data_IF_512215210571
#
_entry.id   IF_512215210571
#
_cell.length_a   1.000
_cell.length_b   1.000
_cell.length_c   1.000
_cell.angle_alpha   90.00
_cell.angle_beta   90.00
_cell.angle_gamma   90.00
#
_symmetry.space_group_name_H-M   'P 1'
#
loop_
_entity.id
_entity.type
_entity.pdbx_description
1 polymer ?
#
# COMPACT_ATOMS: atom_id res chain seq x y z
N UNK A 1 4.50 8.72 -24.05
CA UNK A 1 3.60 8.43 -23.20
C UNK A 1 3.55 8.77 -21.44
N UNK A 2 2.56 9.44 -21.56
CA UNK A 2 2.07 9.64 -19.54
C UNK A 2 1.91 8.39 -18.88
N UNK A 3 2.95 8.44 -18.07
CA UNK A 3 2.74 7.19 -17.12
C UNK A 3 1.12 7.05 -16.23
N UNK A 4 0.01 5.81 -16.17
CA UNK A 4 -0.45 5.29 -15.38
C UNK A 4 -0.41 4.93 -14.47
N UNK A 5 -0.83 5.76 -13.25
CA UNK A 5 -0.27 4.98 -11.87
C UNK A 5 -1.62 5.16 -10.78
N UNK A 6 -1.79 3.77 -10.43
CA UNK A 6 -3.08 3.58 -9.55
C UNK A 6 -2.39 3.97 -8.03
N UNK A 7 -3.27 4.32 -7.53
CA UNK A 7 -2.86 5.11 -5.67
C UNK A 7 -4.02 4.27 -5.35
N UNK A 8 -3.72 3.48 -3.52
CA UNK A 8 -4.84 3.57 -3.19
C UNK A 8 -4.88 4.39 -1.75
N UNK A 9 -5.94 4.32 -0.94
CA UNK A 9 -5.96 4.89 0.53
C UNK A 9 -5.94 6.73 0.27
N UNK A 10 -5.91 7.39 -0.88
CA UNK A 10 -5.78 8.59 -1.31
C UNK A 10 -6.58 9.65 -0.83
N UNK A 11 -7.89 9.26 0.00
CA UNK A 11 -8.46 10.37 1.23
C UNK A 11 -7.61 10.42 2.54
N UNK A 12 -6.90 9.67 2.66
CA UNK A 12 -5.66 9.74 4.19
C UNK A 12 -4.58 11.09 3.69
N UNK A 13 -4.03 11.44 4.59
CA UNK A 13 -2.74 12.40 4.54
C UNK A 13 -1.98 12.28 3.59
N UNK A 14 -1.23 10.66 3.41
CA UNK A 14 0.00 10.64 2.63
C UNK A 14 -0.41 9.94 1.70
N UNK A 15 -1.71 9.48 0.93
CA UNK A 15 -2.44 8.83 -0.07
C UNK A 15 -2.47 10.57 -1.10
N UNK A 16 -3.29 11.43 -0.20
CA UNK A 16 -3.82 12.85 -1.04
C UNK A 16 -2.37 13.57 -1.95
N UNK A 17 -1.36 13.44 -0.52
CA UNK A 17 -0.17 14.16 -0.94
C UNK A 17 0.97 13.71 -2.01
N UNK A 18 0.91 11.65 -1.96
CA UNK A 18 1.18 11.20 -3.03
C UNK A 18 0.47 11.80 -4.14
N UNK A 19 -0.63 11.20 -4.56
CA UNK A 19 -1.42 11.50 -5.62
C UNK A 19 -1.36 12.75 -6.14
N UNK A 20 -0.96 14.11 -5.25
CA UNK A 20 -0.98 15.58 -5.79
C UNK A 20 0.76 15.56 -6.68
N UNK A 21 1.81 14.98 -5.47
CA UNK A 21 2.78 14.97 -6.46
C UNK A 21 3.23 14.21 -7.84
N UNK A 22 2.45 13.05 -7.59
CA UNK A 22 2.36 12.31 -8.74
C UNK A 22 1.28 13.15 -10.16
N UNK A 23 0.96 13.46 -9.92
CA UNK A 23 -0.47 14.56 -10.60
C UNK A 23 0.51 15.66 -11.33
N UNK A 24 1.41 16.49 -10.45
CA UNK A 24 2.04 17.62 -11.10
C UNK A 24 3.16 17.05 -12.01
N UNK A 25 3.55 15.69 -12.29
CA UNK A 25 4.29 15.56 -13.35
C UNK A 25 3.58 14.58 -14.56
N UNK A 26 2.65 15.39 -14.75
CA UNK A 26 1.60 14.93 -15.42
C UNK A 26 1.17 13.94 -15.82
N UNK A 27 1.40 12.76 -14.95
CA UNK A 27 0.79 11.51 -14.91
C UNK A 27 -0.41 11.45 -15.18
N UNK A 28 -1.00 10.00 -15.88
CA UNK A 28 -2.40 9.79 -15.32
C UNK A 28 -2.36 9.24 -14.23
N UNK A 29 -3.09 9.68 -13.20
CA UNK A 29 -3.81 9.17 -11.62
C UNK A 29 -4.77 8.64 -11.74
N UNK A 30 -4.95 6.98 -11.29
CA UNK A 30 -6.47 6.68 -10.72
C UNK A 30 -6.21 6.63 -9.10
N UNK A 31 -7.39 7.22 -8.82
CA UNK A 31 -7.45 7.79 -7.67
C UNK A 31 -8.42 6.50 -6.90
N UNK A 32 -7.96 5.18 -6.15
CA UNK A 32 -8.55 4.53 -5.53
C UNK A 32 -8.84 4.38 -4.05
N UNK A 33 -10.21 4.35 -3.33
CA UNK A 33 -10.62 4.41 -2.30
C UNK A 33 -12.33 3.92 -2.10
N UNK A 34 -13.11 3.43 -0.85
CA UNK A 34 -14.12 3.59 -0.72
C UNK A 34 -15.43 4.30 -0.37
N UNK A 35 -15.20 5.77 -0.62
CA UNK A 35 -16.16 6.43 -0.39
C UNK A 35 -16.01 7.65 -1.60
N UNK A 36 -17.09 7.24 -2.54
CA UNK A 36 -17.12 7.99 -3.85
C UNK A 36 -17.16 9.31 -3.85
N UNK A 37 -17.82 10.09 -2.93
CA UNK A 37 -17.96 11.52 -2.23
C UNK A 37 -16.63 12.19 -2.35
N UNK A 38 -15.64 11.19 -1.06
CA UNK A 38 -14.54 11.95 -1.06
C UNK A 38 -13.36 11.60 -1.89
N UNK A 39 -13.86 10.59 -3.04
CA UNK A 39 -12.66 10.86 -3.91
C UNK A 39 -13.11 11.62 -5.17
N UNK A 40 -14.26 12.22 -5.54
CA UNK A 40 -14.41 13.42 -5.91
C UNK A 40 -14.02 14.94 -5.62
N UNK A 41 -13.98 14.98 -3.85
CA UNK A 41 -13.57 16.08 -3.56
C UNK A 41 -12.03 15.88 -3.83
N UNK A 42 -11.20 14.73 -3.69
CA UNK A 42 -9.63 14.75 -3.38
C UNK A 42 -9.45 14.82 -5.04
N UNK A 43 -10.14 13.91 -5.97
CA UNK A 43 -9.63 14.63 -7.65
C UNK A 43 -9.78 16.09 -7.77
N UNK A 44 -10.95 16.87 -7.42
CA UNK A 44 -11.17 18.44 -7.82
C UNK A 44 -10.33 19.24 -7.14
N UNK A 45 -9.78 18.77 -5.85
CA UNK A 45 -8.38 19.42 -5.09
C UNK A 45 -7.26 18.86 -5.98
N UNK A 46 -6.93 18.01 -6.31
CA UNK A 46 -5.92 17.77 -6.79
C UNK A 46 -5.15 17.83 -8.49
N UNK A 47 -7.00 18.01 -9.14
CA UNK A 47 -6.35 19.01 -10.40
C UNK A 47 -6.52 20.28 -10.46
N UNK A 48 -7.14 21.04 -9.35
CA UNK A 48 -7.20 22.43 -9.49
C UNK A 48 -5.64 22.93 -8.84
N UNK A 49 -4.89 21.97 -7.94
CA UNK A 49 -3.51 22.30 -7.26
C UNK A 49 -2.58 22.06 -9.04
N UNK A 50 -2.75 20.66 -9.46
CA UNK A 50 -1.28 20.36 -10.28
C UNK A 50 -1.65 20.85 -11.53
N UNK A 51 -2.61 21.34 -11.93
CA UNK A 51 -3.18 21.49 -13.52
C UNK A 51 -3.29 20.37 -14.26
N UNK A 52 -3.69 19.39 -13.42
CA UNK A 52 -3.64 18.25 -14.16
C UNK A 52 -4.93 17.81 -14.10
N UNK A 53 -5.80 17.30 -15.13
CA UNK A 53 -7.34 16.73 -15.68
C UNK A 53 -7.23 15.07 -15.86
N UNK A 54 -6.03 14.43 -16.11
CA UNK A 54 -5.84 13.15 -16.66
C UNK A 54 -5.74 12.56 -14.53
N UNK A 55 -6.99 12.62 -14.14
CA UNK A 55 -7.62 12.02 -12.83
C UNK A 55 -8.58 11.55 -12.54
N UNK A 56 -9.07 9.77 -12.65
CA UNK A 56 -9.81 9.19 -12.74
C UNK A 56 -10.20 8.49 -11.16
N UNK A 57 -10.99 8.06 -10.83
CA UNK A 57 -11.62 7.29 -9.40
C UNK A 57 -12.06 6.12 -9.74
N UNK A 58 -11.56 5.08 -8.81
CA UNK A 58 -12.09 3.91 -8.44
C UNK A 58 -12.12 3.36 -7.30
N UNK A 59 -13.23 3.18 -7.45
CA UNK A 59 -14.25 2.75 -5.41
C UNK A 59 -13.69 1.32 -5.57
N UNK A 60 -13.22 1.12 -4.25
CA UNK A 60 -13.03 -0.50 -3.19
C UNK A 60 -13.02 -0.14 -2.17
N UNK A 61 -13.75 -1.15 -1.56
CA UNK A 61 -13.54 -1.52 -0.21
C UNK A 61 -12.74 -2.21 0.42
N UNK A 62 -11.80 -1.95 0.86
CA UNK A 62 -10.51 -2.92 1.07
C UNK A 62 -11.12 -3.97 2.60
N UNK A 63 -12.27 -3.82 3.12
CA UNK A 63 -12.25 -4.56 3.94
C UNK A 63 -13.70 -5.81 3.18
N UNK A 64 -12.99 -5.63 1.74
CA UNK A 64 -14.36 -6.49 1.02
C UNK A 64 -13.42 -7.04 0.15
N UNK A 65 -13.28 -8.99 0.08
CA UNK A 65 -12.43 -8.95 -0.53
C UNK A 65 -12.85 -9.07 -2.37
N UNK A 66 -14.29 -8.94 -2.61
CA UNK A 66 -15.04 -8.68 -3.75
C UNK A 66 -15.31 -7.88 -4.11
N UNK A 67 -15.16 -6.51 -3.72
CA UNK A 67 -15.03 -5.40 -4.12
C UNK A 67 -13.11 -5.10 -4.80
N UNK A 68 -12.44 -5.51 -4.31
CA UNK A 68 -11.05 -5.28 -4.44
C UNK A 68 -10.64 -6.20 -5.94
N UNK A 69 -11.51 -7.41 -6.21
CA UNK A 69 -11.47 -7.80 -7.29
C UNK A 69 -11.92 -6.89 -7.80
N UNK A 70 -13.30 -6.39 -7.90
CA UNK A 70 -14.09 -5.85 -8.84
C UNK A 70 -13.72 -4.67 -9.12
N UNK A 71 -13.09 -3.92 -8.58
CA UNK A 71 -12.21 -2.70 -9.20
C UNK A 71 -10.89 -3.03 -9.65
N UNK A 72 -10.65 -4.33 -9.81
CA UNK A 72 -9.01 -4.68 -10.17
C UNK A 72 -9.71 -4.94 -11.72
N UNK A 73 -10.57 -5.53 -11.91
CA UNK A 73 -11.30 -5.82 -13.03
C UNK A 73 -11.60 -4.76 -13.78
N UNK A 74 -12.60 -3.87 -13.28
CA UNK A 74 -13.14 -2.63 -13.87
C UNK A 74 -11.67 -2.08 -14.06
N UNK A 75 -10.34 -1.90 -13.75
CA UNK A 75 -9.55 -1.08 -14.20
C UNK A 75 -9.11 -1.91 -15.23
N UNK A 76 -8.65 -3.08 -15.47
CA UNK A 76 -8.11 -3.93 -16.45
C UNK A 76 -9.18 -3.61 -18.05
N UNK A 77 -10.37 -3.61 -17.73
CA UNK A 77 -11.39 -3.23 -18.66
C UNK A 77 -11.32 -1.83 -18.98
N UNK A 78 -10.52 -0.98 -18.28
CA UNK A 78 -10.52 0.21 -19.00
C UNK A 78 -9.05 1.15 -19.57
N UNK A 79 -8.12 0.30 -18.73
CA UNK A 79 -6.75 0.71 -19.30
C UNK A 79 -6.16 -0.96 -19.38
N UNK A 80 -5.19 -0.52 -20.23
CA UNK A 80 -4.19 -1.34 -21.05
C UNK A 80 -2.91 -1.37 -20.55
N UNK A 81 -2.78 -0.55 -19.54
CA UNK A 81 -1.45 0.18 -18.96
C UNK A 81 -1.26 0.25 -17.44
N UNK A 82 -0.38 -0.18 -16.94
CA UNK A 82 -0.29 0.07 -15.30
C UNK A 82 1.02 0.40 -15.14
N UNK A 83 1.48 1.75 -14.67
CA UNK A 83 2.98 1.68 -14.48
C UNK A 83 3.66 1.77 -12.95
N UNK A 84 2.93 2.52 -12.52
CA UNK A 84 2.86 2.07 -10.84
C UNK A 84 1.54 1.38 -9.88
N UNK A 85 1.61 0.46 -9.58
CA UNK A 85 0.71 0.33 -8.04
C UNK A 85 1.48 0.87 -6.62
N UNK A 86 0.39 1.72 -6.32
CA UNK A 86 1.04 2.15 -4.70
C UNK A 86 0.20 1.74 -4.03
N UNK A 87 0.30 0.98 -3.34
CA UNK A 87 -0.32 0.49 -1.89
C UNK A 87 0.01 1.03 -0.46
N UNK A 88 -1.07 2.27 -0.46
CA UNK A 88 -1.04 3.38 0.95
C UNK A 88 -1.91 2.98 2.01
N UNK A 89 -3.40 2.16 1.68
CA UNK A 89 -4.16 2.54 2.38
C UNK A 89 -3.65 1.34 3.44
N UNK A 90 -4.50 2.01 4.64
CA UNK A 90 -4.24 1.23 5.60
C UNK A 90 -5.20 1.69 7.12
N UNK A 91 -5.37 1.03 8.28
CA UNK A 91 -6.71 1.13 8.98
C UNK A 91 -5.68 0.78 10.10
N UNK A 92 -6.11 0.95 11.12
CA UNK A 92 -5.69 0.75 13.02
C UNK A 92 -7.13 0.67 13.68
N UNK A 93 -7.26 0.11 14.34
CA UNK A 93 -8.87 -0.81 15.41
C UNK A 93 -7.80 -0.79 16.95
N UNK A 94 -8.59 -0.19 17.64
CA UNK A 94 -8.40 -0.56 19.24
C UNK A 94 -9.09 -1.82 19.38
N UNK A 95 -10.28 -2.52 18.81
CA UNK A 95 -10.56 -3.77 19.18
C UNK A 95 -11.21 -4.57 17.56
N UNK A 96 -10.85 -6.18 18.07
CA UNK A 96 -10.97 -6.86 17.41
C UNK A 96 -12.24 -6.67 15.92
N UNK A 97 -12.35 -5.87 15.32
CA UNK A 97 -13.63 -6.38 14.00
C UNK A 97 -13.32 -7.39 13.10
N UNK A 98 -14.34 -7.55 12.32
CA UNK A 98 -14.33 -8.84 11.94
C UNK A 98 -14.77 -7.96 10.13
N UNK A 99 -14.74 -8.31 9.36
CA UNK A 99 -15.27 -7.93 7.62
C UNK A 99 -16.10 -8.75 7.34
N UNK A 100 -17.06 -8.56 6.63
CA UNK A 100 -18.32 -9.80 5.81
C UNK A 100 -17.62 -10.81 5.67
N UNK A 101 -16.28 -10.89 5.45
CA UNK A 101 -15.81 -12.27 4.45
C UNK A 101 -14.90 -12.86 5.81
N UNK A 102 -15.47 -12.92 6.66
CA UNK A 102 -15.05 -13.37 8.02
C UNK A 102 -13.74 -12.86 8.56
N UNK A 103 -13.16 -12.14 8.34
CA UNK A 103 -11.41 -12.25 8.57
C UNK A 103 -11.06 -10.87 9.35
N UNK A 104 -10.35 -10.65 10.05
CA UNK A 104 -9.95 -9.79 10.88
C UNK A 104 -9.93 -8.28 9.94
N UNK A 105 -10.03 -6.92 10.31
CA UNK A 105 -10.20 -5.96 9.42
C UNK A 105 -8.67 -5.60 9.24
N UNK A 106 -7.73 -5.69 10.39
CA UNK A 106 -6.57 -4.96 9.89
C UNK A 106 -5.84 -5.78 9.11
N UNK A 107 -5.97 -7.09 9.19
CA UNK A 107 -5.15 -8.08 8.32
C UNK A 107 -5.93 -7.80 6.94
N UNK A 108 -7.09 -8.11 6.71
CA UNK A 108 -7.98 -8.11 5.68
C UNK A 108 -7.41 -6.32 4.65
N UNK A 109 -7.37 -5.19 5.42
CA UNK A 109 -7.60 -4.09 4.64
C UNK A 109 -6.21 -3.79 4.49
N UNK A 110 -4.76 -4.14 5.88
CA UNK A 110 -3.60 -3.58 5.42
C UNK A 110 -3.07 -4.56 4.59
N UNK A 111 -3.26 -5.92 4.74
CA UNK A 111 -2.09 -7.08 3.91
C UNK A 111 -3.24 -7.79 2.91
N UNK A 112 -4.23 -8.22 3.24
CA UNK A 112 -5.01 -9.31 1.96
C UNK A 112 -5.36 -8.22 0.71
N UNK A 113 -5.56 -7.29 1.33
CA UNK A 113 -6.39 -6.26 0.04
C UNK A 113 -5.11 -6.13 -0.73
N UNK A 114 -4.01 -5.74 -0.36
CA UNK A 114 -2.95 -5.12 -1.22
C UNK A 114 -2.29 -6.33 -1.79
N UNK A 115 -2.55 -7.29 -1.55
CA UNK A 115 -1.83 -8.74 -1.82
C UNK A 115 -3.23 -9.45 -3.25
N UNK A 116 -3.99 -9.04 -3.14
CA UNK A 116 -5.50 -9.35 -3.65
C UNK A 116 -4.84 -8.19 -5.03
N UNK A 117 -5.17 -7.21 -4.57
CA UNK A 117 -5.20 -6.29 -5.90
C UNK A 117 -3.68 -6.44 -6.96
N UNK A 118 -2.83 -6.61 -6.15
CA UNK A 118 -1.78 -6.30 -6.94
C UNK A 118 -1.40 -8.12 -8.07
N UNK A 119 -1.67 -8.95 -7.36
CA UNK A 119 -2.26 -10.25 -8.37
C UNK A 119 -2.91 -10.27 -9.28
N UNK A 120 -4.12 -9.50 -9.16
CA UNK A 120 -5.22 -9.38 -9.70
C UNK A 120 -4.45 -8.08 -10.95
N UNK A 121 -3.60 -7.20 -10.77
CA UNK A 121 -3.15 -6.37 -11.31
C UNK A 121 -1.35 -6.56 -12.01
N UNK A 122 -1.05 -8.18 -11.91
CA UNK A 122 0.51 -8.46 -12.18
C UNK A 122 0.48 -8.30 -13.70
N UNK A 123 -0.68 -9.27 -14.31
CA UNK A 123 -0.69 -9.31 -15.93
C UNK A 123 -0.28 -7.84 -16.13
N UNK A 124 -0.74 -6.77 -15.77
CA UNK A 124 -0.79 -5.60 -16.71
C UNK A 124 0.18 -4.92 -16.46
N UNK A 125 1.06 -5.04 -15.30
CA UNK A 125 1.76 -4.54 -14.73
C UNK A 125 3.09 -5.38 -15.59
N UNK A 126 2.95 -6.47 -15.48
CA UNK A 126 4.41 -7.23 -16.17
C UNK A 126 4.29 -6.78 -18.30
N UNK A 127 3.12 -6.42 -18.80
CA UNK A 127 2.75 -5.45 -20.05
C UNK A 127 3.16 -3.85 -19.93
N UNK A 128 3.34 -3.45 -19.29
CA UNK A 128 3.54 -2.41 -18.90
C UNK A 128 5.12 -2.08 -18.12
N UNK A 129 6.05 -3.11 -18.80
CA UNK A 129 7.22 -2.66 -18.16
C UNK A 129 7.87 -1.53 -18.42
N UNK A 130 9.51 -1.05 -18.16
CA UNK A 130 9.17 -1.15 -16.73
C UNK A 130 8.41 -0.32 -15.97
N UNK A 131 7.73 -1.70 -15.08
CA UNK A 131 6.51 -1.15 -13.65
C UNK A 131 7.17 -1.52 -12.56
N UNK A 132 6.34 -0.75 -11.37
CA UNK A 132 6.58 -1.08 -10.34
C UNK A 132 5.33 -0.97 -9.02
N UNK A 133 5.38 -1.63 -8.16
CA UNK A 133 4.64 -1.98 -7.00
C UNK A 133 5.00 -1.37 -6.11
N UNK A 134 4.53 -0.33 -4.98
CA UNK A 134 5.04 0.08 -3.79
C UNK A 134 3.99 -0.07 -3.14
N UNK A 135 5.09 -0.47 -2.35
CA UNK A 135 3.98 -0.64 -1.05
C UNK A 135 3.95 -0.09 0.21
N UNK A 136 3.62 0.90 1.07
CA UNK A 136 3.42 1.69 2.27
C UNK A 136 3.57 0.54 3.69
N UNK A 137 4.79 0.62 4.07
CA UNK A 137 5.17 -0.22 5.50
C UNK A 137 5.24 0.63 6.56
N UNK A 138 6.23 0.02 7.88
CA UNK A 138 7.34 0.21 8.68
C UNK A 138 8.14 -0.76 8.53
N UNK A 139 9.02 -0.34 9.32
CA UNK A 139 10.31 -1.58 10.08
C UNK A 139 9.26 -1.59 11.29
N UNK A 140 9.07 -2.88 11.21
CA UNK A 140 8.03 -4.13 11.94
C UNK A 140 9.36 -5.16 12.80
N UNK A 141 9.27 -5.05 13.96
CA UNK A 141 9.81 -5.92 14.85
C UNK A 141 8.47 -7.38 15.60
N UNK A 142 7.40 -7.08 15.07
CA UNK A 142 6.69 -8.74 14.89
C UNK A 142 6.49 -9.48 15.10
N UNK A 143 6.99 -9.91 15.16
CA UNK A 143 7.09 -11.87 14.59
C UNK A 143 5.61 -12.14 14.98
N UNK A 144 5.20 -13.07 13.45
CA UNK A 144 3.65 -13.40 13.51
C UNK A 144 3.58 -14.63 14.02
N UNK A 145 1.86 -14.64 14.55
CA UNK A 145 1.86 -15.77 15.10
C UNK A 145 1.08 -17.08 14.04
N UNK A 146 1.39 -17.72 12.75
CA UNK A 146 1.24 -18.00 12.07
C UNK A 146 -0.41 -18.92 12.59
N UNK A 147 -0.21 -19.58 13.77
CA UNK A 147 -1.27 -20.05 14.30
C UNK A 147 -2.84 -19.35 15.06
N UNK A 148 -2.31 -18.06 15.14
CA UNK A 148 -3.67 -17.01 14.97
C UNK A 148 -2.93 -15.33 14.79
N UNK A 149 -2.97 -15.77 13.07
CA UNK A 149 -2.95 -14.43 12.32
C UNK A 149 -3.84 -13.30 12.61
N UNK A 150 -4.70 -13.45 12.61
CA UNK A 150 -6.41 -12.45 12.75
C UNK A 150 -6.16 -12.50 14.17
N UNK A 151 -5.92 -13.31 15.43
CA UNK A 151 -5.71 -12.54 16.37
C UNK A 151 -7.33 -13.25 17.37
N UNK A 152 -7.38 -14.20 16.65
CA UNK A 152 -9.11 -15.12 17.22
C UNK A 152 -9.20 -15.28 18.65
N UNK A 153 -7.52 -15.90 19.02
CA UNK A 153 -7.50 -16.29 20.49
C UNK A 153 -6.87 -15.10 21.24
N UNK A 154 -6.15 -14.62 20.66
CA UNK A 154 -5.43 -12.80 21.68
C UNK A 154 -5.67 -11.92 20.55
N UNK A 155 -6.42 -10.87 20.66
CA UNK A 155 -5.87 -9.45 19.99
C UNK A 155 -5.04 -8.81 20.69
N UNK A 156 -4.38 -8.16 19.78
CA UNK A 156 -3.63 -7.20 20.77
C UNK A 156 -3.29 -5.62 19.39
N UNK A 157 -3.96 -4.67 19.72
CA UNK A 157 -4.43 -4.03 18.67
C UNK A 157 -2.53 -3.05 18.05
N UNK A 158 -1.54 -3.02 18.50
CA UNK A 158 -0.45 -2.97 18.43
C UNK A 158 0.25 -3.89 17.65
N UNK A 159 -0.07 -5.17 18.24
CA UNK A 159 0.85 -6.40 17.80
C UNK A 159 0.44 -6.47 16.18
N UNK A 160 -1.51 -6.76 16.43
CA UNK A 160 -1.57 -6.76 14.97
C UNK A 160 -1.27 -5.94 13.77
N UNK A 161 -1.83 -4.57 14.37
CA UNK A 161 -0.79 -3.57 13.22
C UNK A 161 0.70 -3.64 12.80
N UNK A 162 1.53 -4.07 13.92
CA UNK A 162 2.86 -4.21 13.87
C UNK A 162 2.63 -5.44 12.89
N UNK A 163 2.02 -6.49 13.23
CA UNK A 163 2.00 -8.02 12.10
C UNK A 163 1.71 -7.50 11.09
N UNK A 164 0.79 -6.44 10.55
CA UNK A 164 0.54 -6.22 9.18
C UNK A 164 1.50 -5.71 8.25
N UNK A 165 2.54 -4.40 9.00
CA UNK A 165 3.51 -3.50 8.21
C UNK A 165 4.39 -4.97 8.64
N UNK A 166 4.93 -6.08 8.88
CA UNK A 166 6.15 -7.58 8.84
C UNK A 166 5.02 -8.11 7.77
N UNK A 167 3.70 -8.33 7.46
CA UNK A 167 3.34 -8.93 6.38
C UNK A 167 3.84 -8.16 4.60
N UNK A 168 3.46 -6.73 5.26
CA UNK A 168 3.84 -6.09 3.89
C UNK A 168 5.43 -6.12 3.42
N UNK A 169 6.24 -6.24 4.19
CA UNK A 169 7.64 -6.70 4.63
C UNK A 169 7.89 -7.74 3.68
N UNK A 170 7.69 -8.80 4.62
CA UNK A 170 7.70 -10.09 3.71
C UNK A 170 6.68 -10.60 2.16
N UNK A 171 5.49 -9.93 2.08
CA UNK A 171 4.86 -10.12 0.73
C UNK A 171 5.77 -9.31 -0.13
N UNK A 172 6.47 -7.50 -0.05
CA UNK A 172 7.34 -7.19 -1.04
C UNK A 172 8.60 -8.22 -1.51
N UNK A 173 9.41 -8.87 -0.42
CA UNK A 173 10.39 -9.39 -0.49
C UNK A 173 10.05 -10.72 -1.40
N UNK A 174 9.21 -11.32 -0.89
CA UNK A 174 8.61 -12.82 -1.79
C UNK A 174 8.21 -11.93 -3.39
N UNK A 175 7.52 -11.10 -3.12
CA UNK A 175 6.99 -10.52 -4.10
C UNK A 175 8.08 -10.54 -5.73
N UNK A 176 9.14 -9.86 -4.97
CA UNK A 176 10.40 -9.27 -5.54
C UNK A 176 11.16 -10.15 -5.96
N UNK A 177 11.34 -11.85 -5.40
CA UNK A 177 12.05 -12.85 -6.23
C UNK A 177 11.05 -13.38 -7.50
N UNK A 178 9.66 -13.32 -6.84
CA UNK A 178 8.46 -13.66 -8.35
C UNK A 178 8.43 -13.15 -9.18
N UNK A 179 9.07 -11.82 -9.11
CA UNK A 179 9.09 -10.79 -10.30
C UNK A 179 10.58 -10.48 -11.20
N UNK A 180 11.57 -11.02 -10.93
CA UNK A 180 13.10 -11.41 -10.90
C UNK A 180 12.91 -11.54 -12.81
N UNK A 181 13.22 -10.92 -13.74
CA UNK A 181 13.28 -10.91 -14.72
C UNK A 181 12.15 -10.48 -15.98
N UNK A 182 10.95 -9.99 -14.99
CA UNK A 182 9.76 -9.79 -15.80
C UNK A 182 10.14 -8.40 -16.18
N UNK A 183 10.87 -7.11 -15.51
CA UNK A 183 10.54 -5.98 -15.84
C UNK A 183 9.81 -5.10 -14.78
N UNK A 184 9.26 -5.71 -13.85
CA UNK A 184 8.57 -5.08 -12.32
C UNK A 184 9.10 -5.08 -11.82
N UNK A 185 8.91 -4.08 -11.08
CA UNK A 185 9.88 -4.09 -9.20
C UNK A 185 8.70 -4.44 -8.19
N UNK A 186 8.81 -4.63 -7.02
CA UNK A 186 8.56 -4.54 -5.70
C UNK A 186 9.11 -3.84 -4.99
N UNK A 187 8.83 -3.21 -4.19
CA UNK A 187 9.24 -2.31 -3.00
C UNK A 187 8.87 -1.69 -1.95
N UNK A 188 9.73 -1.37 -0.73
CA UNK A 188 8.69 -1.11 0.58
C UNK A 188 9.03 0.56 0.85
N UNK A 189 7.92 0.84 1.31
CA UNK A 189 8.81 2.17 1.53
C UNK A 189 8.08 2.80 3.17
N UNK A 190 9.21 3.49 3.90
CA UNK A 190 8.53 3.53 5.52
C UNK A 190 8.58 5.03 5.18
N UNK A 191 7.54 5.72 5.48
CA UNK A 191 6.57 7.16 5.22
C UNK A 191 7.38 7.82 6.29
N UNK A 192 7.68 8.01 7.54
CA UNK A 192 8.22 8.49 8.94
C UNK A 192 7.03 8.09 9.58
N UNK A 193 6.87 9.02 10.47
CA UNK A 193 5.75 9.07 11.61
C UNK A 193 5.17 10.29 10.87
N UNK A 194 3.98 10.25 10.19
CA UNK A 194 3.39 11.38 9.87
C UNK A 194 2.20 11.01 10.38
N UNK A 195 1.61 12.20 10.63
CA UNK A 195 0.68 12.84 11.90
C UNK A 195 -0.68 12.58 11.00
N UNK A 196 -1.62 11.49 10.91
CA UNK A 196 -2.58 11.02 9.90
C UNK A 196 -3.90 10.57 10.82
N UNK A 197 -4.89 10.50 10.18
CA UNK A 197 -6.07 9.90 10.63
C UNK A 197 -6.15 8.61 11.29
N UNK A 198 -5.22 8.07 10.76
CA UNK A 198 -4.84 6.22 11.45
C UNK A 198 -4.51 6.18 12.56
N UNK A 199 -3.51 7.44 13.27
CA UNK A 199 -2.98 7.96 14.79
C UNK A 199 -4.30 8.00 15.59
N UNK A 200 -5.55 8.84 14.89
CA UNK A 200 -6.42 9.10 15.91
C UNK A 200 -6.72 7.80 16.73
N UNK A 201 -7.10 6.93 16.26
CA UNK A 201 -7.19 5.63 16.94
C UNK A 201 -6.46 5.30 18.00
N UNK A 202 -5.30 5.28 17.71
CA UNK A 202 -3.91 5.06 18.37
C UNK A 202 -3.97 5.30 20.20
N UNK A 203 -3.05 4.44 20.50
CA UNK A 203 -3.06 4.87 22.25
C UNK A 203 -2.41 6.33 22.60
N UNK A 204 -2.49 7.39 23.53
CA UNK A 204 -2.58 8.48 23.79
C UNK A 204 -1.04 8.77 23.43
N UNK A 205 -0.39 7.95 24.15
CA UNK A 205 1.55 7.99 24.02
C UNK A 205 1.81 8.15 22.66
N UNK A 206 1.37 7.42 21.85
CA UNK A 206 1.82 7.09 20.40
C UNK A 206 0.83 8.26 19.84
N UNK A 207 -0.10 8.70 19.83
CA UNK A 207 -0.59 10.36 20.02
C UNK A 207 0.36 12.02 20.18
N UNK A 208 0.69 11.35 21.25
CA UNK A 208 1.70 12.09 21.63
C UNK A 208 3.03 12.69 20.76
N UNK A 209 3.74 11.16 20.99
CA UNK A 209 5.12 10.96 20.34
C UNK A 209 4.74 11.71 18.81
N UNK A 210 3.58 11.00 17.85
CA UNK A 210 3.26 11.98 16.47
C UNK A 210 3.05 13.02 16.58
N UNK A 211 2.49 13.58 17.62
CA UNK A 211 2.42 15.10 17.92
C UNK A 211 3.97 15.52 17.61
N UNK A 212 4.58 15.60 18.22
CA UNK A 212 5.88 16.33 18.36
C UNK A 212 7.10 16.19 17.29
N UNK A 213 6.82 14.71 16.36
CA UNK A 213 8.26 13.95 15.98
C UNK A 213 7.54 13.60 14.30
N UNK A 214 5.82 14.08 14.51
CA UNK A 214 5.79 14.29 13.04
C UNK A 214 6.26 14.60 11.73
N UNK A 215 6.87 14.14 10.77
CA UNK A 215 7.56 14.18 9.35
C UNK A 215 6.31 15.22 9.08
N UNK A 216 6.58 16.05 7.89
CA UNK A 216 5.52 16.65 6.83
C UNK A 216 4.82 15.19 6.22
N UNK A 217 4.29 15.34 5.38
CA UNK A 217 3.51 13.80 4.57
C UNK A 217 4.03 14.49 3.20
N UNK A 218 4.52 15.48 2.88
CA UNK A 218 4.98 15.96 1.56
C UNK A 218 6.48 15.20 1.19
N UNK A 219 7.64 15.06 2.07
CA UNK A 219 8.44 14.21 2.28
C UNK A 219 8.52 12.80 1.59
N UNK A 220 7.39 11.98 2.20
CA UNK A 220 7.29 10.76 2.07
C UNK A 220 5.93 10.78 0.63
N UNK A 221 5.63 11.72 0.40
CA UNK A 221 5.21 12.09 -1.25
C UNK A 221 5.54 12.25 -2.26
N UNK A 222 6.52 13.01 -2.13
CA UNK A 222 7.70 12.90 -3.20
C UNK A 222 8.52 11.59 -3.09
N UNK A 223 8.75 10.93 -2.14
CA UNK A 223 9.34 9.89 -2.18
C UNK A 223 9.25 8.86 -2.63
N UNK A 224 7.59 8.53 -2.62
CA UNK A 224 6.24 8.04 -2.95
C UNK A 224 6.24 8.60 -4.76
N UNK A 225 6.31 9.17 -5.21
CA UNK A 225 6.31 10.21 -6.54
C UNK A 225 7.68 9.73 -7.43
N UNK A 226 8.88 9.89 -6.60
CA UNK A 226 10.19 9.81 -7.23
C UNK A 226 10.17 7.89 -7.58
N UNK A 227 9.75 6.91 -6.36
CA UNK A 227 9.74 5.93 -6.41
C UNK A 227 8.65 5.08 -7.88
N UNK A 228 7.64 6.20 -7.94
CA UNK A 228 6.41 5.63 -9.11
C UNK A 228 7.03 5.97 -10.39
N UNK A 229 7.94 7.09 -10.55
CA UNK A 229 8.03 7.42 -11.83
C UNK A 229 9.28 7.61 -12.21
N UNK A 230 10.27 8.03 -11.70
CA UNK A 230 12.10 8.25 -11.93
C UNK A 230 12.31 6.30 -12.59
N UNK A 231 13.12 6.97 -13.66
CA UNK A 231 14.04 6.17 -13.72
C UNK A 231 14.91 5.39 -12.92
N UNK A 232 15.24 6.19 -11.94
CA UNK A 232 16.79 5.71 -11.28
C UNK A 232 16.34 4.72 -10.38
N UNK A 233 14.66 4.24 -10.60
CA UNK A 233 14.74 3.07 -9.33
C UNK A 233 14.21 1.86 -10.08
N UNK A 234 14.36 2.08 -11.37
CA UNK A 234 14.35 1.26 -12.38
C UNK A 234 14.88 -0.60 -11.52
N UNK A 235 16.01 -0.28 -11.38
CA UNK A 235 17.04 -1.66 -10.28
C UNK A 235 16.51 -1.64 -9.09
N UNK A 236 15.53 -1.21 -8.49
CA UNK A 236 15.20 -0.91 -7.15
C UNK A 236 14.03 -2.27 -6.40
N UNK A 237 14.55 -3.56 -7.51
CA UNK A 237 13.44 -4.61 -6.96
C UNK A 237 13.72 -5.45 -5.36
N UNK A 238 13.26 -5.39 -4.90
CA UNK A 238 13.14 -6.26 -3.23
C UNK A 238 13.82 -4.90 -2.46
N UNK A 239 14.01 -3.30 -2.53
CA UNK A 239 14.35 -2.59 -1.69
C UNK A 239 13.46 -2.67 -0.86
N UNK A 240 13.72 -1.87 0.61
CA UNK A 240 13.67 -1.37 1.32
C UNK A 240 14.05 0.40 1.30
N UNK A 241 12.94 1.62 1.28
CA UNK A 241 13.49 2.89 1.37
C UNK A 241 13.01 3.97 2.83
N UNK A 242 13.33 4.55 3.20
CA UNK A 242 12.82 5.39 4.33
C UNK A 242 12.10 6.55 3.09
N UNK A 243 11.54 7.22 3.91
CA UNK A 243 10.87 8.94 3.29
C UNK A 243 12.54 9.97 2.83
N UNK A 244 13.16 9.86 3.37
CA UNK A 244 14.34 10.48 2.77
C UNK A 244 15.13 9.48 1.75
N UNK A 245 14.46 8.89 1.33
CA UNK A 245 15.68 8.46 -0.53
C UNK A 245 16.56 6.98 0.33
N UNK A 246 16.91 6.84 1.58
CA UNK A 246 17.78 6.17 2.13
C UNK A 246 17.02 4.66 2.03
N UNK A 247 18.29 4.09 1.35
CA UNK A 247 18.00 2.46 1.40
C UNK A 247 17.78 2.15 2.92
N UNK A 248 16.87 0.87 3.51
CA UNK A 248 17.04 0.69 5.23
C UNK A 248 16.82 -1.31 5.05
N UNK A 249 17.64 -1.54 6.26
CA UNK A 249 17.13 -3.31 6.39
C UNK A 249 16.44 -3.40 7.22
N UNK A 250 15.18 -3.77 7.23
CA UNK A 250 14.42 -4.35 7.92
C UNK A 250 14.88 -5.78 8.70
N UNK A 251 14.25 -6.25 9.96
CA UNK A 251 14.23 -6.94 10.81
C UNK A 251 14.57 -8.37 9.97
N UNK A 252 15.53 -9.20 10.32
CA UNK A 252 15.90 -9.90 9.57
C UNK A 252 14.87 -11.25 10.15
N UNK A 253 14.10 -11.58 10.59
CA UNK A 253 12.55 -12.24 10.58
C UNK A 253 11.72 -11.82 9.25
N UNK A 254 11.91 -11.04 8.50
CA UNK A 254 10.99 -10.66 7.45
C UNK A 254 11.74 -11.06 6.32
N UNK A 255 13.06 -11.42 5.83
CA UNK A 255 13.91 -12.31 5.03
C UNK A 255 13.88 -13.50 5.17
N UNK A 256 13.09 -14.17 6.02
CA UNK A 256 12.99 -15.71 6.41
C UNK A 256 12.49 -16.19 5.32
N UNK A 257 13.29 -16.96 3.83
CA UNK A 257 11.89 -17.40 2.95
C UNK A 257 10.65 -18.63 3.69
N UNK A 258 10.99 -19.30 4.51
CA UNK A 258 9.90 -20.48 4.83
C UNK A 258 8.54 -19.63 5.62
N UNK A 259 9.04 -18.47 5.58
CA UNK A 259 7.87 -17.56 6.62
C UNK A 259 7.09 -16.93 5.31
N UNK A 260 7.64 -16.61 4.80
CA UNK A 260 7.34 -15.40 3.53
C UNK A 260 6.47 -16.67 2.75
N UNK A 261 7.33 -17.77 2.01
CA UNK A 261 6.08 -19.03 1.61
C UNK A 261 4.66 -18.83 2.15
N UNK A 262 4.61 -19.61 3.57
CA UNK A 262 4.11 -20.14 4.57
C UNK A 262 2.67 -18.71 4.58
N UNK A 263 3.22 -16.84 4.80
CA UNK A 263 2.36 -16.34 4.71
C UNK A 263 1.88 -15.79 2.87
N UNK A 264 2.69 -16.17 1.83
CA UNK A 264 1.77 -16.17 0.93
C UNK A 264 0.84 -17.52 0.93
N UNK A 265 1.24 -18.78 0.82
CA UNK A 265 0.21 -19.42 0.75
C UNK A 265 -1.12 -18.95 1.25
N UNK A 266 -1.15 -18.88 2.92
CA UNK A 266 -1.96 -18.65 3.53
C UNK A 266 -3.28 -17.28 2.99
N UNK A 267 -1.98 -16.20 2.41
CA UNK A 267 -2.98 -15.10 2.08
C UNK A 267 -3.64 -15.78 0.41
N UNK A 268 -2.89 -16.12 -0.20
CA UNK A 268 -3.71 -17.19 -1.73
C UNK A 268 -4.77 -17.73 -1.31
N UNK A 269 -4.50 -18.80 -0.12
CA UNK A 269 -5.81 -19.23 0.51
C UNK A 269 -7.00 -18.44 0.97
N UNK A 270 -6.97 -17.36 1.23
CA UNK A 270 -7.73 -16.40 2.10
C UNK A 270 -7.97 -15.54 0.73
N UNK A 271 -7.31 -15.23 -0.50
CA UNK A 271 -8.45 -14.50 -1.47
C UNK A 271 -9.20 -15.12 -2.18
N UNK A 272 -9.85 -16.08 -1.86
CA UNK A 272 -11.17 -16.82 -3.07
C UNK A 272 -12.25 -16.54 -2.45
#
# INVERSE_FOLDING_TARGET
>A
MNKIVLITGVTGTIGKATALEIAKSGAMIVLLSRNRNKLELVKTEISQKSANNNIEILVADFSDISSVKSAANEFKQKYKRLDALVNIAAVYKKKREITKDNLELMFTTNHLAPFILTNELLDILKASKPSRIITVTAPSVTKLNFNDLQGERKFSPLNSFGGTKMMNLMFTYSLSKRLEGTGVNAVALHPGLVKSDLTKEMPSFLKYITRLMADKPDKAAKMLCSLAIDSKFESSNGKFFKFDGKEIKSNKYSYDKELQERLWTISEQLSH
#
